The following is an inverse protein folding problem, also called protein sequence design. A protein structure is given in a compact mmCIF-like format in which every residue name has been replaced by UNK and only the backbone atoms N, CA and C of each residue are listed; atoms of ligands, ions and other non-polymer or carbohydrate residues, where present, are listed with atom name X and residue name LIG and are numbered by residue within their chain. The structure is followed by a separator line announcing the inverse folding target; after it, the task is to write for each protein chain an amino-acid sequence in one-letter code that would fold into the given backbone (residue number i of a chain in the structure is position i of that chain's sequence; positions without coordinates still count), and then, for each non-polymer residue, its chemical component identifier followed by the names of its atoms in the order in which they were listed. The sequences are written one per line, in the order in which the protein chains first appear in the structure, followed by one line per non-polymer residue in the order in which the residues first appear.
data_IF_293664311450
#
_entry.id   IF_293664311450
#
_cell.length_a   1.000
_cell.length_b   1.000
_cell.length_c   1.000
_cell.angle_alpha   90.00
_cell.angle_beta   90.00
_cell.angle_gamma   90.00
#
_symmetry.space_group_name_H-M   'P 1'
#
loop_
_entity.id
_entity.type
_entity.pdbx_description
1 polymer ?
#
# COMPACT_ATOMS: atom_id res chain seq x y z
N UNK A 1 4.53 -3.63 -9.48
CA UNK A 1 5.57 -4.00 -8.98
C UNK A 1 6.81 -3.66 -7.90
N UNK A 2 6.61 -2.24 -7.96
CA UNK A 2 7.24 -1.34 -6.72
C UNK A 2 6.93 -1.89 -5.62
N UNK A 3 5.28 -2.17 -4.81
CA UNK A 3 4.91 -2.32 -3.82
C UNK A 3 5.63 -3.89 -3.12
N UNK A 4 5.64 -4.96 -4.06
CA UNK A 4 6.34 -5.90 -3.77
C UNK A 4 7.74 -6.19 -3.50
N UNK A 5 8.75 -5.08 -4.71
CA UNK A 5 9.88 -5.41 -4.23
C UNK A 5 10.20 -4.20 -3.21
N UNK A 6 9.31 -3.01 -2.62
CA UNK A 6 9.32 -2.55 -1.14
C UNK A 6 9.16 -3.83 -0.09
N UNK A 7 8.22 -4.49 -0.23
CA UNK A 7 8.23 -5.44 0.91
C UNK A 7 9.13 -6.09 0.89
N UNK A 8 9.76 -6.82 -0.31
CA UNK A 8 10.78 -8.16 -0.18
C UNK A 8 12.34 -7.53 0.26
N UNK A 9 12.52 -6.20 0.17
CA UNK A 9 13.90 -5.21 0.48
C UNK A 9 13.62 -5.32 1.94
N UNK A 10 12.54 -4.32 1.91
CA UNK A 10 12.03 -4.57 4.16
C UNK A 10 12.48 -5.49 4.97
N UNK A 11 11.45 -6.60 4.16
CA UNK A 11 11.77 -7.98 5.09
C UNK A 11 13.36 -8.29 4.98
N UNK A 12 14.09 -8.27 4.69
CA UNK A 12 15.70 -8.61 4.18
C UNK A 12 16.18 -7.77 5.17
N UNK A 13 15.66 -6.58 5.05
CA UNK A 13 17.02 -5.22 6.46
C UNK A 13 16.74 -5.89 7.71
N UNK A 14 14.76 -6.36 7.81
CA UNK A 14 14.22 -6.80 8.88
C UNK A 14 14.87 -7.78 9.21
N UNK A 15 14.90 -8.64 8.48
CA UNK A 15 15.78 -10.30 9.23
C UNK A 15 17.32 -10.16 9.77
N UNK A 16 18.23 -9.07 8.38
CA UNK A 16 19.14 -8.91 8.60
C UNK A 16 19.77 -7.96 10.28
N UNK A 17 18.43 -7.40 10.62
CA UNK A 17 18.55 -6.49 11.88
C UNK A 17 18.68 -7.39 13.12
N UNK A 18 17.20 -8.15 13.18
CA UNK A 18 17.11 -8.95 14.11
C UNK A 18 17.96 -9.96 14.33
N UNK A 19 18.82 -10.36 13.17
CA UNK A 19 20.05 -11.41 13.24
C UNK A 19 21.22 -10.57 13.89
N UNK A 20 21.34 -9.83 14.06
CA UNK A 20 22.12 -8.56 14.94
C UNK A 20 22.11 -8.28 16.20
N UNK A 21 20.36 -8.44 15.66
CA UNK A 21 20.23 -8.15 17.63
C UNK A 21 18.70 -8.33 17.98
N UNK A 22 18.71 -9.83 18.74
CA UNK A 22 17.26 -10.81 18.84
C UNK A 22 16.24 -9.87 19.87
N UNK A 23 16.67 -9.23 20.27
CA UNK A 23 16.05 -8.67 21.44
C UNK A 23 15.02 -7.41 20.51
N UNK A 24 15.20 -6.98 19.54
CA UNK A 24 14.83 -5.81 18.37
C UNK A 24 13.67 -6.65 17.66
N UNK A 25 13.67 -7.84 17.73
CA UNK A 25 12.50 -8.55 17.13
C UNK A 25 11.10 -8.11 17.04
N UNK A 26 10.36 -7.80 18.32
CA UNK A 26 9.02 -7.21 18.25
C UNK A 26 9.00 -5.49 18.22
N UNK A 27 9.95 -5.21 17.99
CA UNK A 27 10.15 -3.71 17.49
C UNK A 27 10.50 -3.72 16.33
N UNK A 28 10.87 -3.88 15.72
CA UNK A 28 11.15 -4.33 14.35
C UNK A 28 10.10 -4.75 13.84
N UNK A 29 9.17 -5.94 14.11
CA UNK A 29 7.81 -6.51 13.52
C UNK A 29 6.66 -5.18 13.69
N UNK A 30 6.76 -5.33 14.39
CA UNK A 30 5.74 -3.83 14.52
C UNK A 30 5.99 -2.71 14.20
N UNK A 31 7.02 -1.76 13.68
CA UNK A 31 7.34 -0.52 12.94
C UNK A 31 6.73 -1.41 11.15
N UNK A 32 7.55 -2.60 10.80
CA UNK A 32 7.80 -2.62 9.48
C UNK A 32 6.03 -3.30 9.14
N UNK A 33 5.11 -4.00 9.83
CA UNK A 33 3.47 -3.94 10.05
C UNK A 33 2.74 -3.04 10.03
N UNK A 34 3.37 -1.54 10.55
CA UNK A 34 2.74 -0.35 10.90
C UNK A 34 2.98 0.68 8.88
N UNK A 35 4.45 0.24 8.49
CA UNK A 35 4.47 0.87 7.56
C UNK A 35 4.23 0.33 6.15
N UNK A 36 4.27 -1.39 6.26
CA UNK A 36 3.52 -2.11 4.83
C UNK A 36 2.18 -1.54 5.18
N UNK A 37 1.53 -1.72 6.14
CA UNK A 37 0.11 -0.81 6.39
C UNK A 37 -0.24 0.54 5.57
N UNK A 38 0.90 1.12 5.85
CA UNK A 38 0.62 2.57 5.39
C UNK A 38 1.23 2.85 4.08
N UNK A 39 2.12 2.13 3.36
CA UNK A 39 2.37 2.10 1.81
C UNK A 39 1.48 1.45 1.19
N UNK A 40 0.38 0.16 1.78
CA UNK A 40 -0.82 -0.81 1.01
C UNK A 40 -2.02 0.94 1.02
N UNK A 41 -2.40 1.58 2.04
CA UNK A 41 -3.63 2.59 2.33
C UNK A 41 -3.17 3.38 1.18
N UNK A 42 -1.79 3.77 1.34
CA UNK A 42 -1.55 4.84 0.07
C UNK A 42 -1.50 4.47 -1.56
N UNK A 43 -1.63 3.27 -1.75
CA UNK A 43 -1.55 2.16 -3.13
C UNK A 43 -3.51 2.31 -3.20
N UNK A 44 -4.03 1.95 -2.35
CA UNK A 44 -5.60 1.70 -2.66
C UNK A 44 -6.06 3.13 -2.62
N UNK A 45 -5.64 4.48 -2.37
CA UNK A 45 -5.77 5.37 -2.19
C UNK A 45 -5.50 6.47 -3.33
N UNK A 46 -4.58 6.20 -4.35
CA UNK A 46 -4.13 6.44 -5.55
C UNK A 46 -5.03 5.33 -6.50
N UNK A 47 -5.54 4.46 -6.64
CA UNK A 47 -6.07 3.57 -6.94
C UNK A 47 -7.60 4.00 -7.17
N UNK A 48 -7.73 4.53 -6.41
CA UNK A 48 -9.31 5.28 -6.17
C UNK A 48 -9.54 6.74 -6.94
N UNK A 49 -8.20 7.61 -6.05
CA UNK A 49 -8.63 8.94 -6.88
C UNK A 49 -8.22 8.17 -8.34
N UNK A 50 -7.87 7.68 -8.91
CA UNK A 50 -7.84 7.28 -10.54
C UNK A 50 -8.94 6.76 -10.94
N UNK A 51 -9.31 5.88 -10.34
CA UNK A 51 -10.73 5.94 -10.77
C UNK A 51 -11.56 7.50 -10.88
N UNK A 52 -11.88 7.81 -9.86
CA UNK A 52 -12.45 8.91 -9.68
C UNK A 52 -12.41 9.82 -10.56
N UNK A 53 -10.94 10.59 -11.07
CA UNK A 53 -10.69 11.20 -11.87
C UNK A 53 -11.08 10.62 -13.63
N UNK A 54 -10.97 9.37 -13.74
CA UNK A 54 -11.40 8.32 -15.57
C UNK A 54 -12.84 8.98 -14.73
N UNK A 55 -13.75 8.48 -14.34
CA UNK A 55 -15.20 8.57 -13.79
C UNK A 55 -15.68 9.83 -14.69
N UNK A 56 -14.84 11.07 -13.71
CA UNK A 56 -15.19 12.45 -14.37
C UNK A 56 -14.55 12.35 -15.14
N UNK A 57 -14.25 11.95 -15.71
CA UNK A 57 -13.04 12.49 -17.35
C UNK A 57 -14.37 11.92 -18.60
N UNK A 58 -15.16 10.99 -18.12
CA UNK A 58 -15.93 10.21 -19.47
C UNK A 58 -16.74 9.72 -18.39
N UNK A 59 -17.86 10.97 -17.97
CA UNK A 59 -19.48 10.22 -17.17
C UNK A 59 -19.76 9.55 -17.92
N UNK A 60 -20.31 8.31 -17.58
CA UNK A 60 -21.71 7.40 -17.65
C UNK A 60 -22.93 7.99 -18.69
N UNK A 61 -23.11 7.75 -20.12
CA UNK A 61 -24.16 8.55 -20.57
C UNK A 61 -25.76 8.13 -19.54
N UNK A 62 -26.26 8.75 -19.17
CA UNK A 62 -27.62 8.87 -18.51
C UNK A 62 -28.14 7.77 -19.67
N UNK A 63 -28.69 6.88 -19.03
CA UNK A 63 -29.58 5.81 -19.71
C UNK A 63 -31.30 6.54 -19.18
N UNK A 64 -32.34 6.82 -19.86
CA UNK A 64 -33.65 7.21 -19.28
C UNK A 64 -34.67 5.77 -18.89
N UNK A 65 -35.27 6.02 -18.16
CA UNK A 65 -35.76 6.85 -17.40
C UNK A 65 -35.37 7.32 -15.93
N UNK A 66 -33.87 6.97 -15.57
CA UNK A 66 -33.28 7.27 -14.44
C UNK A 66 -32.73 8.45 -14.25
N UNK A 67 -32.71 9.46 -15.05
CA UNK A 67 -33.11 10.72 -15.08
C UNK A 67 -34.08 11.58 -14.80
#
# INVERSE_FOLDING_TARGET
QVYRQDCDTFGIVAKMLIAKDPSLEQSIQSSLQANLKEIGQRCVEAMQNFIDEYDSKYPSPCIPPQC
#
